data_IF_551736851632
#
_entry.id   IF_551736851632
#
_cell.length_a   1.000
_cell.length_b   1.000
_cell.length_c   1.000
_cell.angle_alpha   90.00
_cell.angle_beta   90.00
_cell.angle_gamma   90.00
#
_symmetry.space_group_name_H-M   'P 1'
#
loop_
_entity.id
_entity.type
_entity.pdbx_description
1 polymer ?
#
# COMPACT_ATOMS: atom_id res chain seq x y z
N UNK A 1 -15.30 46.62 49.60
CA UNK A 1 -15.33 45.94 48.47
C UNK A 1 -17.36 45.81 48.60
N UNK A 2 -17.98 46.77 47.37
CA UNK A 2 -19.04 46.55 47.31
C UNK A 2 -19.65 45.14 46.98
N UNK A 3 -21.05 45.02 47.43
CA UNK A 3 -21.66 43.77 47.31
C UNK A 3 -21.80 43.26 46.24
N UNK A 4 -21.65 44.08 44.99
CA UNK A 4 -21.71 43.92 43.56
C UNK A 4 -20.06 43.40 42.91
N UNK A 5 -18.69 44.07 43.54
CA UNK A 5 -17.76 43.16 43.31
C UNK A 5 -17.51 41.58 43.94
N UNK A 6 -18.41 40.92 44.99
CA UNK A 6 -18.29 40.08 45.60
C UNK A 6 -19.13 39.26 44.76
N UNK A 7 -20.26 39.69 43.99
CA UNK A 7 -21.22 38.56 42.73
C UNK A 7 -20.09 38.53 41.69
N UNK A 8 -19.71 39.25 41.37
CA UNK A 8 -18.76 39.69 40.16
C UNK A 8 -18.02 38.61 40.74
N UNK A 9 -17.47 38.42 41.15
CA UNK A 9 -16.10 37.26 41.58
C UNK A 9 -16.80 35.80 41.92
N UNK A 10 -17.96 35.94 42.74
CA UNK A 10 -18.08 34.46 42.91
C UNK A 10 -18.90 33.72 41.57
N UNK A 11 -19.78 34.46 40.76
CA UNK A 11 -20.03 33.82 39.56
C UNK A 11 -19.22 33.89 38.37
N UNK A 12 -18.65 35.39 38.03
CA UNK A 12 -17.89 35.35 36.93
C UNK A 12 -16.25 34.66 37.19
N UNK A 13 -15.94 34.37 38.20
CA UNK A 13 -14.70 33.40 38.01
C UNK A 13 -14.88 31.61 37.80
N UNK A 14 -15.80 31.24 38.08
CA UNK A 14 -16.24 29.90 37.82
C UNK A 14 -16.70 30.06 36.23
N UNK A 15 -17.71 31.02 35.79
CA UNK A 15 -17.88 30.74 34.65
C UNK A 15 -16.52 30.73 33.44
N UNK A 16 -15.51 31.71 33.99
CA UNK A 16 -14.29 32.17 33.00
C UNK A 16 -13.46 30.57 33.34
N UNK A 17 -13.19 29.75 34.55
CA UNK A 17 -12.64 28.57 34.88
C UNK A 17 -13.29 27.31 33.74
N UNK A 18 -14.90 27.17 33.56
CA UNK A 18 -15.48 26.11 33.30
C UNK A 18 -15.34 26.46 31.19
N UNK A 19 -15.48 28.14 30.87
CA UNK A 19 -14.97 28.43 29.69
C UNK A 19 -13.35 27.78 29.02
N UNK A 20 -12.64 28.12 30.31
CA UNK A 20 -11.17 27.34 29.95
C UNK A 20 -10.97 25.91 30.29
N UNK A 21 -11.97 25.13 30.73
CA UNK A 21 -11.68 24.08 30.77
C UNK A 21 -12.25 23.39 29.44
N UNK A 22 -13.79 23.82 29.34
CA UNK A 22 -14.16 23.40 27.69
C UNK A 22 -13.50 24.08 27.06
N UNK A 23 -12.54 24.73 26.42
CA UNK A 23 -11.56 25.05 25.42
C UNK A 23 -10.60 24.80 25.36
N UNK A 24 -9.74 23.79 26.69
CA UNK A 24 -8.68 22.92 26.68
C UNK A 24 -9.13 21.61 26.68
N UNK A 25 -10.54 21.57 26.65
CA UNK A 25 -11.03 19.71 26.69
C UNK A 25 -11.21 19.97 25.06
N UNK A 26 -11.84 20.77 24.17
CA UNK A 26 -11.83 20.96 23.19
C UNK A 26 -10.94 20.89 22.37
N UNK A 27 -10.08 21.55 22.53
CA UNK A 27 -8.48 21.61 22.05
C UNK A 27 -8.00 20.54 21.99
N UNK A 28 -7.95 20.07 23.40
CA UNK A 28 -6.85 18.14 23.52
C UNK A 28 -7.96 17.12 23.04
N UNK A 29 -9.59 17.12 22.79
CA UNK A 29 -10.14 16.29 22.14
C UNK A 29 -9.47 16.39 20.24
N UNK A 30 -9.80 17.59 19.97
CA UNK A 30 -8.98 18.01 18.34
C UNK A 30 -7.79 17.44 18.19
N UNK A 31 -6.48 17.41 19.07
CA UNK A 31 -5.51 17.22 18.67
C UNK A 31 -5.59 15.22 19.16
N UNK A 32 -6.30 15.07 19.69
CA UNK A 32 -6.24 12.99 19.78
C UNK A 32 -7.00 12.84 18.60
N UNK A 33 -7.96 13.32 18.36
CA UNK A 33 -9.34 12.98 17.03
C UNK A 33 -8.22 13.26 15.69
N UNK A 34 -6.91 14.19 15.48
CA UNK A 34 -6.69 14.49 14.30
C UNK A 34 -5.19 13.65 14.30
N UNK A 35 -4.39 12.89 15.16
CA UNK A 35 -3.58 11.91 15.38
C UNK A 35 -3.97 10.39 14.87
N UNK A 36 -5.48 9.84 16.08
CA UNK A 36 -6.41 9.01 15.12
C UNK A 36 -7.00 8.71 14.10
N UNK A 37 -6.96 9.92 13.52
CA UNK A 37 -7.43 10.16 12.08
C UNK A 37 -6.41 9.73 10.79
N UNK A 38 -5.04 10.62 11.35
CA UNK A 38 -3.79 10.28 10.89
C UNK A 38 -3.22 8.58 10.90
N UNK A 39 -3.54 8.07 12.53
CA UNK A 39 -3.51 6.41 12.25
C UNK A 39 -3.83 5.77 11.07
N UNK A 40 -4.91 6.38 11.73
CA UNK A 40 -6.40 5.42 10.67
C UNK A 40 -5.84 5.61 9.12
N UNK A 41 -5.63 6.78 8.52
CA UNK A 41 -5.25 6.92 7.05
C UNK A 41 -4.17 5.87 7.04
N UNK A 42 -2.85 5.91 8.00
CA UNK A 42 -1.79 5.50 7.58
C UNK A 42 -1.87 3.74 7.70
N UNK A 43 -2.87 3.36 8.66
CA UNK A 43 -3.65 1.84 8.33
C UNK A 43 -4.04 1.35 7.16
N UNK A 44 -5.10 2.44 7.05
CA UNK A 44 -5.95 1.99 5.66
C UNK A 44 -4.78 2.11 4.02
N UNK A 45 -3.95 3.00 4.06
CA UNK A 45 -2.70 2.69 3.01
C UNK A 45 -2.13 1.26 2.81
N UNK A 46 -1.73 0.76 4.27
CA UNK A 46 -0.91 -0.10 4.53
C UNK A 46 -1.60 -1.44 3.87
N UNK A 47 -3.21 -0.99 4.15
CA UNK A 47 -4.09 -2.29 3.89
C UNK A 47 -4.17 -2.21 2.45
N UNK A 48 -4.44 -1.02 1.93
CA UNK A 48 -4.63 -1.12 0.07
C UNK A 48 -3.07 -1.19 -0.60
N UNK A 49 -2.19 -0.84 0.11
CA UNK A 49 -0.87 -1.54 -0.41
C UNK A 49 -0.72 -3.08 -0.63
N UNK A 50 -0.74 -3.37 0.62
CA UNK A 50 -0.80 -5.30 0.95
C UNK A 50 -2.07 -5.87 -0.17
N UNK A 51 -3.40 -5.73 -0.31
CA UNK A 51 -4.30 -5.65 -0.91
C UNK A 51 -3.97 -6.04 -2.83
N UNK A 52 -3.12 -4.22 -2.96
CA UNK A 52 -2.41 -4.33 -4.31
C UNK A 52 -1.37 -5.41 -5.04
N UNK A 53 -0.50 -5.49 -3.64
CA UNK A 53 0.16 -6.32 -3.95
C UNK A 53 0.22 -8.08 -4.03
N UNK A 54 -0.96 -8.27 -2.99
CA UNK A 54 -1.43 -9.53 -3.50
C UNK A 54 -1.84 -10.24 -4.77
N UNK A 55 -2.86 -9.23 -5.12
CA UNK A 55 -3.46 -8.70 -6.66
C UNK A 55 -2.19 -9.35 -7.32
N UNK A 56 -1.08 -8.59 -7.81
CA UNK A 56 0.03 -9.02 -8.38
C UNK A 56 0.75 -10.24 -8.39
N UNK A 57 0.87 -10.74 -7.09
CA UNK A 57 1.33 -11.71 -6.83
C UNK A 57 1.11 -12.79 -7.23
N UNK A 58 -0.53 -12.93 -6.97
CA UNK A 58 -1.56 -13.89 -7.61
C UNK A 58 -1.13 -14.00 -8.94
N UNK A 59 -0.94 -13.24 -9.94
CA UNK A 59 -1.49 -12.88 -11.35
C UNK A 59 -0.28 -13.39 -11.44
N UNK A 60 1.09 -13.40 -11.03
CA UNK A 60 2.31 -13.96 -11.49
C UNK A 60 2.29 -15.39 -11.55
N UNK A 61 1.96 -15.43 -9.90
CA UNK A 61 1.82 -17.14 -9.59
C UNK A 61 0.63 -18.28 -10.45
N UNK A 62 -0.33 -17.37 -10.85
CA UNK A 62 -0.81 -18.28 -11.82
C UNK A 62 -0.54 -18.07 -13.15
N UNK A 63 0.05 -17.23 -14.16
CA UNK A 63 0.82 -17.25 -15.11
C UNK A 63 1.57 -18.34 -14.97
N UNK A 64 2.51 -18.51 -13.98
CA UNK A 64 3.75 -19.68 -14.08
C UNK A 64 3.07 -20.59 -13.98
N UNK A 65 1.61 -21.44 -13.35
CA UNK A 65 0.99 -22.67 -13.77
C UNK A 65 0.26 -22.72 -15.06
N UNK A 66 0.98 -22.65 -16.35
CA UNK A 66 -0.05 -22.70 -17.29
C UNK A 66 -0.95 -23.59 -17.33
N UNK A 67 -0.81 -25.24 -17.02
CA UNK A 67 -0.84 -25.97 -16.84
C UNK A 67 -2.48 -26.27 -16.71
N UNK A 68 -2.46 -25.58 -15.45
CA UNK A 68 -3.90 -25.36 -14.42
C UNK A 68 -4.60 -23.85 -14.78
N UNK A 69 -3.97 -22.65 -15.50
CA UNK A 69 -4.20 -21.45 -15.37
C UNK A 69 -5.83 -21.33 -15.54
N UNK A 70 -6.32 -20.56 -14.62
CA UNK A 70 -7.79 -20.29 -15.06
C UNK A 70 -7.29 -18.86 -15.86
N UNK A 71 -7.83 -19.08 -17.03
CA UNK A 71 -8.40 -17.62 -17.89
C UNK A 71 -8.97 -16.52 -17.42
N UNK A 72 -10.01 -17.39 -16.63
CA UNK A 72 -10.81 -16.41 -16.69
C UNK A 72 -10.43 -15.38 -15.06
N UNK A 73 -10.08 -16.08 -14.31
CA UNK A 73 -9.15 -15.51 -13.34
C UNK A 73 -7.90 -14.83 -13.40
N UNK A 74 -7.00 -15.15 -14.01
CA UNK A 74 -5.97 -14.44 -15.04
C UNK A 74 -6.33 -12.87 -15.49
N UNK A 75 -7.56 -12.89 -16.60
CA UNK A 75 -8.24 -11.49 -16.93
C UNK A 75 -8.64 -11.38 -16.09
N UNK A 76 -9.16 -11.67 -14.99
CA UNK A 76 -9.89 -10.79 -13.95
C UNK A 76 -8.53 -10.16 -13.17
N UNK A 77 -8.01 -10.58 -12.89
CA UNK A 77 -6.26 -10.24 -12.54
C UNK A 77 -5.72 -9.03 -13.20
N UNK A 78 -5.63 -9.21 -14.27
CA UNK A 78 -4.91 -8.09 -15.28
C UNK A 78 -6.07 -7.14 -15.43
N UNK A 79 -7.36 -7.36 -14.92
CA UNK A 79 -8.30 -6.00 -15.00
C UNK A 79 -8.18 -5.13 -13.86
N UNK A 80 -8.29 -5.80 -13.08
CA UNK A 80 -7.82 -5.52 -11.58
C UNK A 80 -6.69 -4.37 -11.57
N UNK A 81 -5.72 -4.81 -11.80
CA UNK A 81 -4.40 -4.10 -11.75
C UNK A 81 -4.75 -2.86 -12.91
N UNK A 82 -4.97 -3.23 -13.99
CA UNK A 82 -5.25 -1.96 -15.08
C UNK A 82 -5.75 -0.55 -14.45
N UNK A 83 -6.73 -1.13 -13.48
CA UNK A 83 -7.57 -0.01 -13.17
C UNK A 83 -6.83 0.85 -11.97
N UNK A 84 -5.53 0.27 -11.41
CA UNK A 84 -4.98 1.43 -10.36
C UNK A 84 -3.61 1.21 -10.42
N UNK A 85 -2.78 0.53 -11.13
CA UNK A 85 -1.50 0.49 -11.38
C UNK A 85 -0.90 1.60 -12.63
N UNK A 86 -0.55 2.37 -12.62
CA UNK A 86 0.27 3.13 -13.83
C UNK A 86 0.53 3.04 -15.12
N UNK A 87 0.31 3.31 -16.23
CA UNK A 87 0.00 2.64 -17.63
C UNK A 87 1.45 2.39 -17.67
N UNK A 88 2.92 2.71 -17.40
CA UNK A 88 3.92 1.81 -17.83
C UNK A 88 3.96 1.21 -17.19
N UNK A 89 4.22 0.53 -15.63
CA UNK A 89 3.82 -0.76 -15.02
C UNK A 89 3.00 -2.02 -16.17
N UNK A 90 1.78 -1.10 -16.13
CA UNK A 90 1.08 -2.08 -16.80
C UNK A 90 0.85 -2.72 -18.45
N UNK A 91 2.18 -2.03 -19.08
CA UNK A 91 2.84 -2.23 -20.33
C UNK A 91 3.99 -3.39 -20.37
N UNK A 92 4.78 -2.84 -19.10
CA UNK A 92 5.53 -3.81 -18.55
C UNK A 92 5.12 -5.22 -18.33
N UNK A 93 4.10 -5.38 -17.39
CA UNK A 93 3.50 -6.81 -17.25
C UNK A 93 2.47 -7.54 -18.46
N UNK A 94 1.78 -6.48 -19.21
CA UNK A 94 1.17 -7.18 -20.78
C UNK A 94 2.66 -7.87 -21.80
N UNK A 95 3.84 -6.88 -21.31
CA UNK A 95 5.06 -7.44 -22.44
C UNK A 95 5.64 -8.64 -21.79
N UNK A 96 5.36 -8.50 -20.61
CA UNK A 96 6.02 -9.79 -19.81
C UNK A 96 5.13 -11.38 -20.10
N UNK A 97 3.61 -10.95 -20.13
CA UNK A 97 2.86 -12.17 -20.54
C UNK A 97 2.57 -12.31 -22.20
N UNK A 98 2.74 -11.61 -22.82
CA UNK A 98 2.90 -11.82 -24.32
C UNK A 98 4.07 -12.74 -24.84
N UNK A 99 4.94 -12.68 -23.58
CA UNK A 99 6.79 -13.13 -24.19
C UNK A 99 7.62 -12.38 -24.88
N UNK A 100 6.70 -10.99 -24.99
CA UNK A 100 7.68 -10.09 -25.98
C UNK A 100 9.31 -9.84 -25.81
N UNK A 101 9.91 -10.03 -27.28
CA UNK A 101 11.14 -10.04 -27.50
C UNK A 101 11.79 -8.81 -26.43
N UNK A 102 12.27 -8.95 -25.31
CA UNK A 102 12.97 -7.55 -24.82
C UNK A 102 11.63 -7.08 -23.10
N UNK A 103 11.06 -7.69 -23.11
CA UNK A 103 9.82 -7.71 -21.58
C UNK A 103 11.37 -8.12 -20.55
N UNK A 104 10.37 -7.46 -19.35
CA UNK A 104 10.84 -7.55 -18.48
C UNK A 104 10.45 -9.21 -17.93
N UNK A 105 11.43 -9.48 -17.47
CA UNK A 105 11.17 -10.31 -16.17
C UNK A 105 10.06 -10.77 -15.33
N UNK A 106 9.42 -11.84 -14.70
CA UNK A 106 8.38 -11.57 -13.76
C UNK A 106 9.03 -10.68 -12.50
N UNK A 107 10.36 -11.03 -11.91
CA UNK A 107 11.35 -10.35 -10.90
C UNK A 107 11.39 -9.20 -10.93
N UNK A 108 11.76 -8.94 -12.60
CA UNK A 108 12.38 -7.50 -12.90
C UNK A 108 10.40 -6.15 -12.33
N UNK A 109 9.33 -7.25 -12.80
CA UNK A 109 7.87 -6.26 -12.77
C UNK A 109 7.70 -6.39 -11.20
N UNK A 110 7.89 -7.38 -10.51
CA UNK A 110 7.74 -7.73 -8.69
C UNK A 110 8.72 -6.75 -8.26
N UNK A 111 10.17 -6.31 -8.65
CA UNK A 111 10.92 -5.06 -7.93
C UNK A 111 10.32 -3.84 -8.73
N UNK A 112 9.86 -3.21 -9.85
CA UNK A 112 8.98 -2.29 -10.57
C UNK A 112 7.97 -1.93 -9.86
N UNK A 113 6.98 -2.85 -9.18
CA UNK A 113 5.62 -2.81 -8.69
C UNK A 113 5.93 -2.45 -7.09
N UNK A 114 6.86 -3.27 -6.70
CA UNK A 114 7.32 -2.60 -5.16
C UNK A 114 7.74 -1.41 -5.04
N UNK A 115 8.39 -1.10 -5.91
CA UNK A 115 9.18 0.36 -5.88
C UNK A 115 8.33 1.42 -5.90
N UNK A 116 7.33 1.23 -6.66
CA UNK A 116 5.68 2.00 -6.74
C UNK A 116 5.18 1.82 -5.64
N UNK A 117 4.51 0.62 -5.24
CA UNK A 117 3.39 0.62 -4.40
C UNK A 117 4.93 1.16 -2.41
N UNK A 118 5.38 1.69 -2.31
CA UNK A 118 6.40 1.98 -1.31
C UNK A 118 6.57 3.77 -1.57
N UNK A 119 6.68 3.88 -2.75
CA UNK A 119 6.61 5.29 -2.97
C UNK A 119 8.46 5.94 -2.64
N UNK A 120 9.28 4.72 -3.27
CA UNK A 120 10.25 5.11 -3.00
C UNK A 120 11.40 3.96 -3.59
N UNK A 121 12.80 4.45 -3.59
CA UNK A 121 14.19 3.43 -4.29
C UNK A 121 13.79 2.36 -2.95
N UNK A 122 13.90 1.13 -3.22
CA UNK A 122 14.07 -0.26 -2.58
C UNK A 122 15.30 -0.82 -2.76
N UNK A 123 16.30 -1.16 -1.96
CA UNK A 123 17.34 -1.94 -1.94
C UNK A 123 17.30 -2.76 -2.24
N UNK A 124 16.24 -3.89 -2.65
CA UNK A 124 15.69 -5.32 -3.12
C UNK A 124 15.58 -4.92 -4.84
N UNK A 125 16.72 -6.39 -4.68
CA UNK A 125 17.05 -6.19 -6.36
C UNK A 125 16.94 -7.47 -6.72
N UNK A 126 16.77 -7.84 -8.37
CA UNK A 126 15.98 -9.23 -8.85
C UNK A 126 16.49 -10.20 -8.18
N UNK A 127 17.96 -10.49 -7.66
CA UNK A 127 18.74 -11.88 -7.45
C UNK A 127 18.03 -11.90 -6.29
N UNK A 128 17.31 -10.87 -5.39
CA UNK A 128 17.03 -11.24 -3.95
C UNK A 128 15.19 -12.18 -3.91
N UNK A 129 14.72 -11.88 -5.34
CA UNK A 129 13.85 -12.59 -5.90
C UNK A 129 13.52 -13.75 -5.88
N UNK A 130 12.98 -14.82 -5.22
CA UNK A 130 13.10 -16.30 -5.57
C UNK A 130 12.08 -16.83 -6.19
N UNK A 131 11.80 -17.56 -7.32
CA UNK A 131 10.72 -18.28 -8.09
C UNK A 131 11.32 -19.58 -7.63
N UNK A 132 10.02 -19.79 -7.49
CA UNK A 132 10.20 -21.65 -7.52
C UNK A 132 9.33 -22.56 -8.55
N UNK A 133 10.23 -23.36 -8.94
CA UNK A 133 9.44 -24.01 -10.49
C UNK A 133 8.90 -25.23 -10.24
N UNK A 134 7.80 -25.43 -10.71
CA UNK A 134 7.03 -26.83 -10.98
C UNK A 134 8.00 -27.73 -11.84
N UNK A 135 8.14 -28.94 -10.63
CA UNK A 135 9.00 -30.01 -11.57
C UNK A 135 8.65 -30.11 -13.24
N UNK A 136 7.50 -29.51 -13.81
CA UNK A 136 6.96 -29.85 -15.03
C UNK A 136 7.40 -28.81 -15.83
N UNK A 137 7.73 -27.74 -15.71
CA UNK A 137 8.29 -26.44 -16.50
C UNK A 137 9.71 -26.40 -16.89
N UNK A 138 9.78 -26.72 -18.08
CA UNK A 138 11.33 -27.14 -18.79
C UNK A 138 11.68 -25.74 -18.99
N UNK A 139 10.82 -24.72 -19.33
CA UNK A 139 11.00 -23.54 -20.16
C UNK A 139 12.31 -22.40 -20.19
N UNK A 140 12.48 -22.26 -19.10
CA UNK A 140 13.49 -21.21 -17.98
C UNK A 140 14.31 -21.58 -16.78
N UNK A 141 15.46 -22.46 -17.72
CA UNK A 141 16.58 -22.26 -17.33
C UNK A 141 17.94 -21.43 -17.72
N UNK A 142 18.09 -20.22 -17.53
CA UNK A 142 19.47 -20.10 -17.93
C UNK A 142 20.17 -18.86 -16.02
N UNK A 143 20.54 -19.50 -15.35
CA UNK A 143 21.32 -18.59 -14.63
C UNK A 143 22.73 -19.16 -14.68
N UNK A 144 23.55 -18.77 -15.68
CA UNK A 144 24.85 -19.16 -15.95
C UNK A 144 25.59 -18.17 -14.86
N UNK A 145 26.09 -19.05 -14.03
CA UNK A 145 27.41 -18.73 -13.16
C UNK A 145 28.61 -19.63 -13.87
N UNK A 146 29.79 -18.87 -13.79
CA UNK A 146 30.50 -19.37 -14.48
C UNK A 146 31.21 -19.45 -12.82
N UNK A 147 32.73 -20.23 -12.43
CA UNK A 147 32.91 -20.93 -11.47
C UNK A 147 33.96 -19.29 -11.34
#
# INVERSE_FOLDING_TARGET
MTDSQITLVVFGLPAIQALFAWWIQSRLSASIKYEYDRRFESIKREYERREKAAVVAELLAEWTHVKNADTKRLNQLLWELTLYLPAQLVRDIKAMCEKSQGGKDARQVLVAVRNHLLDGEDPITVDDVTHFKHPDNHAMCSSSHPA
#
